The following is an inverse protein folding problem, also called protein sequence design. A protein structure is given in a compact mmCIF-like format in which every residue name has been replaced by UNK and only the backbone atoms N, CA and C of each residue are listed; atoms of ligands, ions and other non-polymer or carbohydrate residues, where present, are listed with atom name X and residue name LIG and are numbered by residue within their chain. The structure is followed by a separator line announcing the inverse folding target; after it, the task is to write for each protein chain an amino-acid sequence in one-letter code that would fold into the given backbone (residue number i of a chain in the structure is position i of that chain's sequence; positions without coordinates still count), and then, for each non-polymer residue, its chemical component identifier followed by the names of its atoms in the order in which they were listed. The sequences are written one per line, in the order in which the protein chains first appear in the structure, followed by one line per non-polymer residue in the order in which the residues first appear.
data_IF_001565656901
#
_entry.id   IF_001565656901
#
_cell.length_a   1.000
_cell.length_b   1.000
_cell.length_c   1.000
_cell.angle_alpha   90.00
_cell.angle_beta   90.00
_cell.angle_gamma   90.00
#
_symmetry.space_group_name_H-M   'P 1'
#
loop_
_entity.id
_entity.type
_entity.pdbx_description
1 polymer ?
#
# COMPACT_ATOMS: atom_id res chain seq x y z
N UNK A 1 -25.74 -23.72 -50.22
CA UNK A 1 -24.43 -23.20 -50.41
C UNK A 1 -24.15 -21.91 -49.24
N UNK A 2 -25.12 -21.30 -49.08
CA UNK A 2 -24.95 -19.98 -48.02
C UNK A 2 -24.85 -19.89 -46.80
N UNK A 3 -25.68 -21.52 -46.06
CA UNK A 3 -25.51 -21.57 -45.00
C UNK A 3 -24.62 -22.19 -44.09
N UNK A 4 -23.26 -22.59 -44.87
CA UNK A 4 -22.15 -22.99 -44.50
C UNK A 4 -21.29 -21.90 -44.30
N UNK A 5 -21.31 -20.57 -44.93
CA UNK A 5 -20.65 -19.56 -44.71
C UNK A 5 -20.91 -18.87 -43.42
N UNK A 6 -22.40 -18.27 -43.52
CA UNK A 6 -22.66 -17.98 -42.33
C UNK A 6 -22.39 -18.84 -40.83
N UNK A 7 -22.50 -19.85 -40.53
CA UNK A 7 -22.03 -20.85 -39.89
C UNK A 7 -20.63 -20.47 -39.18
N UNK A 8 -19.71 -20.26 -40.31
CA UNK A 8 -18.28 -20.27 -40.42
C UNK A 8 -17.79 -18.69 -39.54
N UNK A 9 -18.52 -17.61 -40.01
CA UNK A 9 -18.68 -16.13 -39.47
C UNK A 9 -19.37 -16.10 -38.18
N UNK A 10 -20.41 -17.08 -37.62
CA UNK A 10 -20.37 -17.12 -36.17
C UNK A 10 -19.56 -18.09 -35.34
N UNK A 11 -19.24 -19.03 -35.76
CA UNK A 11 -17.80 -19.75 -34.80
C UNK A 11 -16.59 -19.04 -34.88
N UNK A 12 -16.05 -18.22 -36.38
CA UNK A 12 -15.27 -17.14 -35.82
C UNK A 12 -15.54 -16.26 -34.35
N UNK A 13 -16.82 -15.62 -34.54
CA UNK A 13 -17.11 -14.64 -33.72
C UNK A 13 -16.94 -15.13 -32.30
N UNK A 14 -17.57 -16.66 -31.88
CA UNK A 14 -17.70 -16.95 -30.39
C UNK A 14 -16.54 -17.39 -30.00
N UNK A 15 -15.05 -17.98 -30.86
CA UNK A 15 -13.54 -17.93 -30.98
C UNK A 15 -13.17 -16.54 -30.64
N UNK A 16 -13.45 -15.41 -30.78
CA UNK A 16 -12.97 -14.10 -30.77
C UNK A 16 -13.20 -13.80 -29.25
N UNK A 17 -14.96 -14.27 -29.13
CA UNK A 17 -15.29 -14.02 -27.43
C UNK A 17 -14.40 -14.74 -26.49
N UNK A 18 -14.39 -16.12 -26.90
CA UNK A 18 -13.79 -16.93 -25.95
C UNK A 18 -12.59 -16.35 -25.72
N UNK A 19 -11.38 -15.71 -26.70
CA UNK A 19 -10.27 -15.21 -26.10
C UNK A 19 -10.28 -14.33 -25.74
N UNK A 20 -10.84 -13.22 -25.94
CA UNK A 20 -11.62 -12.48 -25.66
C UNK A 20 -11.75 -12.45 -23.42
N UNK A 21 -12.70 -13.10 -23.72
CA UNK A 21 -12.94 -13.60 -21.89
C UNK A 21 -11.67 -14.42 -21.35
N UNK A 22 -10.85 -14.79 -21.71
CA UNK A 22 -9.62 -15.89 -21.13
C UNK A 22 -8.87 -14.56 -21.23
N UNK A 23 -8.67 -13.48 -21.41
CA UNK A 23 -7.47 -12.61 -21.75
C UNK A 23 -7.71 -11.72 -21.02
N UNK A 24 -9.01 -11.13 -20.92
CA UNK A 24 -9.80 -10.61 -19.75
C UNK A 24 -9.74 -10.99 -18.50
N UNK A 25 -9.66 -12.03 -18.10
CA UNK A 25 -9.69 -13.14 -16.85
C UNK A 25 -8.50 -13.23 -16.44
N UNK A 26 -7.42 -13.72 -17.17
CA UNK A 26 -6.04 -13.80 -16.85
C UNK A 26 -5.53 -12.21 -16.75
N UNK A 27 -5.83 -11.10 -16.61
CA UNK A 27 -5.60 -9.95 -16.61
C UNK A 27 -6.38 -9.42 -15.16
N UNK A 28 -7.40 -9.82 -15.21
CA UNK A 28 -8.21 -9.39 -13.93
C UNK A 28 -7.41 -10.21 -12.21
N UNK A 29 -7.27 -11.45 -12.68
CA UNK A 29 -6.57 -12.74 -12.15
C UNK A 29 -5.00 -12.08 -11.39
N UNK A 30 -4.28 -11.23 -12.93
CA UNK A 30 -2.82 -10.86 -12.25
C UNK A 30 -3.03 -9.54 -11.91
N UNK A 31 -3.84 -8.67 -12.28
CA UNK A 31 -4.04 -7.79 -11.08
C UNK A 31 -4.62 -7.93 -9.94
N UNK A 32 -5.22 -8.71 -9.43
CA UNK A 32 -5.27 -9.54 -7.97
C UNK A 32 -4.10 -9.94 -7.30
N UNK A 33 -3.80 -10.94 -8.11
CA UNK A 33 -2.36 -11.19 -7.65
C UNK A 33 -1.48 -10.11 -7.40
N UNK A 34 -1.29 -9.14 -7.97
CA UNK A 34 -0.76 -7.68 -7.94
C UNK A 34 -0.83 -6.94 -6.32
N UNK A 35 -1.99 -6.60 -6.36
CA UNK A 35 -3.02 -6.24 -5.44
C UNK A 35 -2.73 -6.83 -3.96
N UNK A 36 -2.74 -8.26 -4.53
CA UNK A 36 -2.44 -9.20 -2.50
C UNK A 36 -0.83 -9.16 -2.47
N UNK A 37 -0.15 -9.25 -3.66
CA UNK A 37 1.72 -9.13 -2.98
C UNK A 37 1.57 -7.75 -2.80
N UNK A 38 1.17 -6.28 -2.77
CA UNK A 38 1.17 -5.21 -2.43
C UNK A 38 0.57 -5.38 -1.30
N UNK A 39 -0.40 -5.69 -0.46
CA UNK A 39 -1.25 -5.75 0.54
C UNK A 39 -0.37 -6.55 1.59
N UNK A 40 0.44 -7.73 1.17
CA UNK A 40 1.14 -8.58 1.92
C UNK A 40 3.08 -8.75 1.16
N UNK A 41 3.38 -7.78 1.71
CA UNK A 41 4.98 -7.12 1.23
C UNK A 41 5.44 -8.79 2.07
N UNK A 42 6.17 -9.80 1.10
CA UNK A 42 7.16 -10.83 1.98
C UNK A 42 7.94 -10.34 3.06
N UNK A 43 7.36 -10.38 4.39
CA UNK A 43 8.19 -10.36 5.66
C UNK A 43 9.81 -10.88 5.36
N UNK A 44 10.54 -9.66 5.04
CA UNK A 44 12.06 -9.89 4.76
C UNK A 44 12.44 -10.54 5.76
N UNK A 45 13.32 -11.68 5.54
CA UNK A 45 13.45 -12.65 6.72
C UNK A 45 15.20 -11.63 7.64
N UNK A 46 13.95 -10.87 8.26
CA UNK A 46 14.66 -10.24 9.16
C UNK A 46 16.59 -10.89 9.89
N UNK A 47 17.52 -10.86 9.53
CA UNK A 47 18.77 -10.83 10.10
C UNK A 47 18.75 -11.22 12.03
N UNK A 48 18.98 -12.37 12.15
CA UNK A 48 19.08 -12.12 13.81
C UNK A 48 19.68 -10.93 14.25
N UNK A 49 20.50 -9.79 13.80
CA UNK A 49 20.87 -8.16 14.55
C UNK A 49 19.82 -7.82 14.61
N UNK A 50 19.14 -8.01 13.19
CA UNK A 50 18.44 -6.87 13.24
C UNK A 50 17.22 -6.76 14.37
N UNK A 51 16.87 -8.34 14.74
CA UNK A 51 15.68 -8.81 15.41
C UNK A 51 16.34 -8.31 16.66
N UNK A 52 17.34 -8.01 17.73
CA UNK A 52 18.28 -8.05 18.80
C UNK A 52 18.02 -6.37 18.95
N UNK A 53 18.45 -5.57 17.91
CA UNK A 53 18.07 -4.15 18.14
C UNK A 53 16.83 -3.71 17.89
N UNK A 54 15.89 -4.24 17.43
CA UNK A 54 14.56 -3.86 17.57
C UNK A 54 14.20 -3.79 19.24
N UNK A 55 14.21 -5.42 19.47
CA UNK A 55 14.06 -5.28 20.97
C UNK A 55 15.05 -4.42 21.92
N UNK A 56 16.30 -4.17 21.60
CA UNK A 56 16.98 -2.95 22.68
C UNK A 56 16.80 -1.84 22.13
N UNK A 57 16.03 -1.24 21.57
CA UNK A 57 15.30 0.02 20.72
C UNK A 57 14.24 0.09 21.77
N UNK A 58 13.46 -1.06 21.31
CA UNK A 58 11.73 -0.71 22.60
C UNK A 58 12.29 -1.16 23.71
N UNK A 59 12.89 -1.70 24.44
CA UNK A 59 13.21 -2.11 25.50
C UNK A 59 14.00 -0.74 26.02
N UNK A 60 15.04 -0.09 25.90
CA UNK A 60 15.46 1.47 26.19
C UNK A 60 14.46 2.58 26.07
N UNK A 61 13.96 2.58 24.59
CA UNK A 61 12.90 3.73 24.75
C UNK A 61 11.89 3.62 25.69
N UNK A 62 11.51 2.22 26.56
CA UNK A 62 10.02 2.15 27.70
C UNK A 62 10.19 3.13 28.87
N UNK A 63 9.42 3.54 29.66
CA UNK A 63 9.01 4.53 30.67
C UNK A 63 9.65 3.47 31.72
N UNK A 64 9.26 1.93 31.62
CA UNK A 64 9.47 1.07 32.96
C UNK A 64 11.06 1.03 33.05
N UNK A 65 12.15 0.95 32.15
CA UNK A 65 13.31 0.75 31.94
C UNK A 65 13.96 2.39 32.39
N UNK A 66 13.88 3.42 32.43
CA UNK A 66 14.09 4.48 33.10
C UNK A 66 13.40 4.21 34.13
N UNK A 67 12.37 4.30 34.94
CA UNK A 67 12.58 4.30 36.25
C UNK A 67 13.12 3.05 37.18
N UNK A 68 13.33 2.07 36.59
CA UNK A 68 14.32 1.03 37.06
C UNK A 68 15.76 1.21 37.11
N UNK A 69 16.29 1.73 35.62
CA UNK A 69 17.21 2.24 35.56
C UNK A 69 17.84 3.47 36.70
N UNK A 70 17.28 4.60 37.13
CA UNK A 70 17.39 5.25 37.92
C UNK A 70 17.61 4.39 39.38
N UNK A 71 16.29 3.73 39.88
CA UNK A 71 16.47 3.11 40.77
C UNK A 71 17.06 2.08 41.02
N UNK A 72 17.93 1.38 40.32
CA UNK A 72 19.55 1.14 40.83
C UNK A 72 20.73 1.64 40.95
N UNK A 73 20.85 3.23 40.22
CA UNK A 73 21.48 3.97 40.52
C UNK A 73 21.41 4.38 41.34
N UNK A 74 20.24 4.80 42.17
CA UNK A 74 19.81 5.67 43.83
C UNK A 74 20.45 4.44 44.77
N UNK A 75 19.87 3.06 44.41
CA UNK A 75 20.54 1.50 45.29
C UNK A 75 21.98 1.66 45.48
N UNK A 76 22.39 1.80 44.04
CA UNK A 76 24.29 2.22 43.69
C UNK A 76 24.84 2.98 44.98
N UNK A 77 24.00 4.87 44.96
CA UNK A 77 24.64 5.55 45.37
C UNK A 77 24.32 5.16 47.06
N UNK A 78 23.36 4.83 47.26
CA UNK A 78 22.82 4.34 48.90
C UNK A 78 23.73 3.44 49.23
N UNK A 79 24.02 2.38 48.77
CA UNK A 79 24.31 1.30 48.84
C UNK A 79 26.27 1.96 49.94
N UNK A 80 27.23 2.19 48.32
CA UNK A 80 27.87 3.34 48.80
C UNK A 80 28.35 4.22 49.53
N UNK A 81 27.22 5.00 49.61
CA UNK A 81 27.19 5.92 50.63
C UNK A 81 27.30 5.73 52.19
N UNK A 82 26.71 4.56 52.47
CA UNK A 82 26.22 3.96 53.86
C UNK A 82 27.10 2.86 54.08
N UNK A 83 28.08 2.14 53.33
CA UNK A 83 29.26 1.32 53.43
C UNK A 83 30.69 1.72 54.58
N UNK A 84 30.19 0.58 55.55
CA UNK A 84 31.58 1.47 56.49
C UNK A 84 33.16 1.15 55.49
N UNK A 85 33.97 2.27 56.32
CA UNK A 85 35.11 2.20 54.85
C UNK A 85 36.11 1.20 54.58
N UNK A 86 35.79 -0.12 54.97
CA UNK A 86 36.52 -1.11 54.57
C UNK A 86 35.87 -1.85 53.25
N UNK A 87 34.47 -1.75 53.06
CA UNK A 87 33.39 -2.30 51.91
C UNK A 87 33.42 -1.45 50.89
N UNK A 88 33.64 -0.31 50.73
CA UNK A 88 33.39 0.62 49.98
C UNK A 88 33.77 0.24 48.91
N UNK A 89 33.19 -0.20 47.48
CA UNK A 89 33.70 -0.58 46.52
C UNK A 89 33.47 0.69 45.67
N UNK A 90 32.66 1.50 45.45
CA UNK A 90 33.32 2.99 44.45
C UNK A 90 32.74 4.29 45.43
N UNK A 91 33.69 4.81 46.14
CA UNK A 91 33.68 5.87 47.01
C UNK A 91 33.67 6.85 46.32
N UNK A 92 33.22 8.18 46.91
CA UNK A 92 32.39 9.33 45.88
C UNK A 92 34.03 10.23 45.48
N UNK A 93 34.16 10.22 44.61
CA UNK A 93 33.14 10.73 43.68
C UNK A 93 33.14 9.76 42.36
N UNK A 94 32.69 8.39 43.20
CA UNK A 94 32.19 7.31 42.23
C UNK A 94 32.96 7.52 40.57
N UNK A 95 33.91 6.92 40.64
CA UNK A 95 34.47 6.35 39.14
C UNK A 95 34.06 5.37 38.49
N UNK A 96 33.78 4.40 39.18
CA UNK A 96 33.25 3.21 38.51
C UNK A 96 32.12 3.33 38.17
N UNK A 97 30.82 3.95 38.57
CA UNK A 97 29.57 4.13 38.10
C UNK A 97 29.81 5.05 36.78
N UNK A 98 30.70 6.29 36.97
CA UNK A 98 30.90 7.15 35.63
C UNK A 98 31.47 6.49 34.80
N UNK A 99 32.45 5.80 34.57
CA UNK A 99 33.26 4.63 33.97
C UNK A 99 32.07 3.77 32.97
N UNK A 100 31.11 3.04 33.84
CA UNK A 100 29.87 2.75 33.28
C UNK A 100 29.26 3.16 32.49
N UNK A 101 28.53 4.37 33.17
CA UNK A 101 27.56 4.85 32.19
C UNK A 101 28.31 5.83 30.92
N UNK A 102 29.38 6.07 31.54
CA UNK A 102 29.84 6.65 30.23
C UNK A 102 30.45 5.67 28.80
N UNK A 103 30.25 4.22 28.72
CA UNK A 103 30.54 3.47 28.02
C UNK A 103 29.00 2.84 27.26
N UNK A 104 27.73 3.20 28.45
CA UNK A 104 26.68 2.82 27.87
C UNK A 104 26.63 3.64 27.18
N UNK A 105 26.50 5.08 27.17
CA UNK A 105 25.84 6.27 26.47
C UNK A 105 26.70 6.51 25.23
N UNK A 106 27.88 5.88 25.19
CA UNK A 106 28.36 5.97 24.10
C UNK A 106 27.85 4.84 22.95
N UNK A 107 27.27 3.83 23.78
CA UNK A 107 26.63 2.69 22.68
C UNK A 107 25.15 2.96 22.68
N UNK A 108 25.05 3.88 22.99
CA UNK A 108 23.36 4.52 23.02
C UNK A 108 23.03 5.27 21.53
N UNK A 109 23.94 5.62 21.16
CA UNK A 109 23.88 6.62 19.82
C UNK A 109 23.86 5.62 18.96
N UNK A 110 24.95 4.90 18.70
CA UNK A 110 25.07 4.14 17.20
C UNK A 110 23.81 3.44 17.53
N UNK A 111 23.45 2.98 18.61
CA UNK A 111 22.46 2.06 18.44
C UNK A 111 20.92 2.27 18.26
N UNK A 112 20.78 3.73 18.86
CA UNK A 112 19.31 4.76 18.48
C UNK A 112 19.33 4.61 16.56
N UNK A 113 20.33 4.91 16.25
CA UNK A 113 20.82 5.45 14.86
C UNK A 113 20.62 4.40 13.97
N UNK A 114 21.02 2.94 14.72
CA UNK A 114 20.67 1.91 13.93
C UNK A 114 19.05 1.53 14.09
N UNK A 115 18.82 1.86 14.56
CA UNK A 115 16.63 1.66 14.50
C UNK A 115 16.48 2.39 14.53
N UNK A 116 16.91 4.10 13.96
CA UNK A 116 15.99 5.35 13.12
C UNK A 116 16.44 4.46 12.20
N UNK A 117 17.55 4.55 10.97
CA UNK A 117 18.22 4.10 9.97
C UNK A 117 16.62 3.35 9.36
N UNK A 118 16.31 1.87 10.32
CA UNK A 118 15.89 0.48 9.66
C UNK A 118 14.49 1.40 9.72
N UNK A 119 13.91 2.37 10.62
CA UNK A 119 12.24 2.81 10.86
C UNK A 119 12.25 3.60 9.39
N UNK A 120 13.21 4.44 9.23
CA UNK A 120 13.20 5.23 7.91
C UNK A 120 13.17 4.22 6.33
N UNK A 121 13.92 3.39 6.26
CA UNK A 121 14.06 2.58 5.40
C UNK A 121 12.78 2.07 5.24
N UNK A 122 11.88 1.82 6.34
CA UNK A 122 10.20 0.92 6.65
C UNK A 122 9.67 1.95 6.05
N UNK A 123 9.14 3.61 6.64
CA UNK A 123 8.47 4.50 6.08
C UNK A 123 9.09 4.72 5.10
N UNK A 124 10.21 4.90 3.94
CA UNK A 124 10.42 5.03 2.80
C UNK A 124 9.48 4.23 1.93
N UNK A 125 9.44 2.84 1.94
CA UNK A 125 9.28 1.93 1.82
C UNK A 125 7.88 1.87 1.64
N UNK A 126 7.00 1.92 3.12
CA UNK A 126 5.55 2.10 2.47
C UNK A 126 5.44 3.57 2.06
N UNK A 127 6.02 4.65 1.84
CA UNK A 127 5.45 5.75 1.60
C UNK A 127 5.96 5.68 0.09
N UNK A 128 6.73 4.75 -0.80
CA UNK A 128 6.41 4.53 -2.14
C UNK A 128 5.40 2.85 -2.79
N UNK A 129 5.35 2.69 -1.56
CA UNK A 129 4.20 1.78 -2.05
C UNK A 129 2.37 2.23 -1.85
N UNK A 130 2.48 3.46 -1.20
CA UNK A 130 1.32 4.49 -0.75
C UNK A 130 1.04 5.56 -2.27
N UNK A 131 2.63 5.75 -2.74
CA UNK A 131 2.54 6.75 -4.36
C UNK A 131 2.26 5.67 -5.37
N UNK A 132 2.55 4.08 -5.76
CA UNK A 132 2.15 3.05 -6.41
C UNK A 132 0.37 3.10 -6.53
N UNK A 133 0.01 2.89 -5.29
CA UNK A 133 -1.36 3.02 -4.90
C UNK A 133 -2.25 4.24 -5.97
N UNK A 134 -1.51 4.99 -5.12
CA UNK A 134 -2.63 6.18 -5.63
C UNK A 134 -2.35 6.77 -7.17
N UNK A 135 -1.22 6.39 -7.61
CA UNK A 135 -1.01 6.58 -9.06
C UNK A 135 -1.90 5.91 -9.98
N UNK A 136 -2.01 4.55 -9.33
CA UNK A 136 -3.26 3.77 -10.25
C UNK A 136 -4.00 3.38 -9.79
N UNK A 137 -4.68 4.55 -8.35
CA UNK A 137 -5.53 4.94 -8.34
C UNK A 137 -6.68 5.91 -9.46
N UNK A 138 -5.61 6.93 -10.03
CA UNK A 138 -5.50 7.81 -10.85
C UNK A 138 -5.58 7.54 -12.24
N UNK A 139 -5.05 6.40 -12.85
CA UNK A 139 -4.68 5.74 -13.77
C UNK A 139 -6.09 5.19 -14.17
N UNK A 140 -7.02 4.56 -12.84
CA UNK A 140 -8.42 4.08 -12.90
C UNK A 140 -9.11 4.98 -13.23
N UNK A 141 -9.19 6.02 -12.50
CA UNK A 141 -10.18 7.22 -12.89
C UNK A 141 -9.83 7.69 -14.20
N UNK A 142 -8.98 8.14 -14.64
CA UNK A 142 -8.84 8.54 -16.09
C UNK A 142 -9.16 7.70 -17.04
N UNK A 143 -9.26 6.47 -17.16
CA UNK A 143 -9.86 5.42 -18.02
C UNK A 143 -11.46 5.32 -17.91
N UNK A 144 -12.06 5.27 -16.17
CA UNK A 144 -13.37 5.61 -16.73
C UNK A 144 -13.88 6.81 -17.07
N UNK A 145 -13.38 7.90 -17.11
CA UNK A 145 -13.31 9.12 -17.23
C UNK A 145 -13.24 8.81 -19.09
N UNK A 146 -12.63 8.54 -19.59
CA UNK A 146 -12.25 7.95 -21.40
C UNK A 146 -13.25 7.25 -21.49
N UNK A 147 -14.24 6.74 -20.40
CA UNK A 147 -14.87 5.33 -21.01
C UNK A 147 -16.95 5.72 -20.91
N UNK A 148 -16.66 6.94 -19.99
CA UNK A 148 -17.99 8.11 -20.02
C UNK A 148 -17.70 8.72 -20.88
N UNK A 149 -16.76 9.84 -21.55
CA UNK A 149 -17.09 10.51 -22.97
C UNK A 149 -17.37 9.66 -23.84
N UNK A 150 -17.10 8.08 -24.31
CA UNK A 150 -17.64 7.51 -25.00
C UNK A 150 -18.44 7.03 -25.02
N UNK A 151 -19.49 6.97 -24.08
CA UNK A 151 -20.73 6.72 -23.58
C UNK A 151 -21.68 7.88 -24.08
N UNK A 152 -21.09 8.85 -24.03
CA UNK A 152 -21.62 10.28 -24.19
C UNK A 152 -22.43 10.63 -25.56
N UNK A 153 -21.31 10.45 -25.81
CA UNK A 153 -21.01 10.18 -27.03
C UNK A 153 -21.39 9.45 -28.44
N UNK A 154 -22.21 8.14 -28.09
CA UNK A 154 -22.92 6.79 -28.19
C UNK A 154 -24.39 7.22 -27.87
N UNK A 155 -24.50 8.07 -26.85
CA UNK A 155 -25.87 8.22 -26.17
C UNK A 155 -26.20 9.58 -27.21
N UNK A 156 -25.02 10.63 -27.54
CA UNK A 156 -25.94 11.82 -28.30
C UNK A 156 -25.88 11.40 -29.42
N UNK A 157 -25.04 10.03 -30.68
CA UNK A 157 -25.39 9.77 -31.40
C UNK A 157 -27.14 8.83 -31.80
N UNK A 158 -27.20 8.06 -30.64
CA UNK A 158 -28.78 7.50 -30.76
C UNK A 158 -29.95 8.37 -30.40
N UNK A 159 -29.60 9.75 -29.92
CA UNK A 159 -30.83 10.36 -29.59
C UNK A 159 -30.94 10.97 -30.79
N UNK A 160 -30.17 11.53 -31.69
CA UNK A 160 -29.77 11.94 -32.83
C UNK A 160 -31.12 11.00 -34.24
N UNK A 161 -30.09 9.42 -34.22
CA UNK A 161 -30.90 8.49 -34.63
C UNK A 161 -32.47 8.61 -34.63
N UNK A 162 -32.46 8.77 -33.19
CA UNK A 162 -34.06 8.21 -32.85
C UNK A 162 -34.82 9.25 -32.94
N UNK A 163 -34.41 10.85 -33.05
CA UNK A 163 -35.05 11.83 -33.84
C UNK A 163 -35.38 11.77 -34.91
N UNK A 164 -33.88 11.22 -35.98
CA UNK A 164 -34.50 11.19 -37.50
C UNK A 164 -35.06 10.36 -37.68
N UNK A 165 -35.67 9.35 -37.21
CA UNK A 165 -36.15 8.40 -37.14
C UNK A 165 -37.83 8.58 -37.17
N UNK A 166 -37.61 9.62 -36.00
CA UNK A 166 -39.35 10.38 -35.78
C UNK A 166 -39.79 11.53 -36.53
N UNK A 167 -38.75 12.07 -37.24
CA UNK A 167 -39.18 12.82 -38.63
C UNK A 167 -39.64 11.92 -39.79
N UNK A 168 -38.82 11.02 -39.52
CA UNK A 168 -39.08 10.12 -41.27
C UNK A 168 -41.13 9.32 -41.09
N UNK A 169 -40.98 9.02 -39.56
CA UNK A 169 -42.56 8.42 -39.56
C UNK A 169 -43.54 9.30 -39.69
N UNK A 170 -43.25 10.34 -38.83
CA UNK A 170 -43.57 12.18 -39.56
C UNK A 170 -44.40 12.35 -40.60
N UNK A 171 -43.41 12.00 -41.37
CA UNK A 171 -43.22 12.70 -42.85
C UNK A 171 -44.16 11.75 -43.88
N UNK A 172 -44.04 10.14 -43.06
CA UNK A 172 -45.18 8.41 -43.70
C UNK A 172 -46.19 9.17 -43.30
N UNK A 173 -46.23 9.34 -41.94
CA UNK A 173 -47.81 9.90 -41.72
C UNK A 173 -48.64 10.92 -42.42
N UNK A 174 -47.83 11.71 -42.71
CA UNK A 174 -48.39 12.87 -43.44
C UNK A 174 -48.80 12.34 -45.10
N UNK A 175 -48.07 11.88 -45.85
CA UNK A 175 -47.95 11.57 -47.02
C UNK A 175 -49.03 11.06 -46.94
N UNK A 176 -49.54 9.71 -46.09
CA UNK A 176 -50.83 8.76 -46.30
C UNK A 176 -52.13 9.41 -45.72
N UNK A 177 -51.73 10.69 -45.00
CA UNK A 177 -53.01 11.90 -44.48
C UNK A 177 -53.41 12.08 -45.86
N UNK A 178 -52.71 12.61 -47.00
CA UNK A 178 -52.24 13.50 -48.21
C UNK A 178 -53.76 12.19 -48.95
N UNK A 179 -53.26 11.38 -49.07
CA UNK A 179 -53.77 10.42 -49.75
C UNK A 179 -55.29 9.94 -49.62
N UNK A 180 -55.58 10.20 -48.09
CA UNK A 180 -56.91 9.70 -47.79
C UNK A 180 -58.37 10.65 -47.72
N UNK A 181 -57.26 12.16 -47.93
CA UNK A 181 -58.67 13.26 -48.20
C UNK A 181 -58.28 14.20 -49.71
#
# INVERSE_FOLDING_TARGET
MKNVQGNRLQSDQELYMCRLHEIVERSIKEQNLLIQNLSNPPVEASTMGQRISDKVARFGGSWKFIILFISILFVWICFNAIAIQRWRFDPYPFILMNLVLSCIAALQAPIIMMSQNRQEEKDRKESEDDYMINMKAEMQIRSLHEKMDLLEEQQIKTLFDTQAKQFELLAAINKKLDHII
#
